data_IF_109049832688
#
_entry.id   IF_109049832688
#
_cell.length_a   1.000
_cell.length_b   1.000
_cell.length_c   1.000
_cell.angle_alpha   90.00
_cell.angle_beta   90.00
_cell.angle_gamma   90.00
#
_symmetry.space_group_name_H-M   'P 1'
#
loop_
_entity.id
_entity.type
_entity.pdbx_description
1 polymer ?
#
# COMPACT_ATOMS: atom_id res chain seq x y z
N UNK A 1 -21.53 -7.70 21.18
CA UNK A 1 -20.67 -7.12 21.51
C UNK A 1 -20.40 -6.41 19.99
N UNK A 2 -20.50 -4.83 19.23
CA UNK A 2 -20.41 -4.38 18.38
C UNK A 2 -18.88 -4.03 18.01
N UNK A 3 -17.87 -4.47 17.47
CA UNK A 3 -16.44 -4.36 17.48
C UNK A 3 -16.39 -3.45 16.72
N UNK A 4 -15.79 -2.10 16.26
CA UNK A 4 -15.31 -1.58 15.05
C UNK A 4 -13.51 -1.93 15.04
N UNK A 5 -13.26 -2.55 14.21
CA UNK A 5 -12.37 -2.86 13.52
C UNK A 5 -11.40 -1.53 12.74
N UNK A 6 -10.49 -0.82 13.28
CA UNK A 6 -9.72 0.06 12.42
C UNK A 6 -8.12 -0.64 12.34
N UNK A 7 -7.38 0.02 11.23
CA UNK A 7 -6.11 0.09 11.05
C UNK A 7 -5.21 1.23 10.78
N UNK A 8 -4.71 1.10 11.90
CA UNK A 8 -3.83 2.58 12.50
C UNK A 8 -2.82 2.55 12.40
N UNK A 9 -2.06 3.54 11.57
CA UNK A 9 -0.73 4.02 11.38
C UNK A 9 0.10 4.19 12.43
N UNK A 10 0.98 3.41 12.79
CA UNK A 10 1.86 3.68 14.09
C UNK A 10 2.73 4.96 13.51
N UNK A 11 3.35 5.85 14.41
CA UNK A 11 3.93 7.11 13.85
C UNK A 11 4.92 7.58 15.45
N UNK A 12 5.90 7.27 15.12
CA UNK A 12 7.23 7.53 16.72
C UNK A 12 6.50 6.81 17.92
N UNK A 13 5.91 5.30 17.44
CA UNK A 13 5.45 4.57 18.41
C UNK A 13 4.48 4.83 19.02
N UNK A 14 3.90 5.89 18.50
CA UNK A 14 2.20 6.57 18.72
C UNK A 14 1.18 6.30 18.42
N UNK A 15 0.17 5.38 18.72
CA UNK A 15 -1.11 5.39 17.74
C UNK A 15 -2.22 6.58 18.30
N UNK A 16 -3.41 7.29 17.57
CA UNK A 16 -4.12 7.82 17.96
C UNK A 16 -5.69 7.22 17.26
N UNK A 17 -6.17 7.24 18.39
CA UNK A 17 -7.78 6.60 18.03
C UNK A 17 -8.82 7.72 18.51
N UNK A 18 -9.52 7.88 17.55
CA UNK A 18 -10.45 9.09 17.43
C UNK A 18 -11.93 8.45 17.30
N UNK A 19 -12.57 8.50 18.36
CA UNK A 19 -14.54 7.63 18.55
C UNK A 19 -15.17 8.53 18.00
N UNK A 20 -15.93 8.28 16.88
CA UNK A 20 -17.62 8.77 16.37
C UNK A 20 -17.97 9.93 17.74
N UNK A 21 -18.92 10.63 17.02
CA UNK A 21 -19.32 12.04 18.33
C UNK A 21 -20.24 11.21 19.00
N UNK A 22 -21.23 10.03 17.88
CA UNK A 22 -21.92 9.28 18.45
C UNK A 22 -21.67 8.52 19.48
N UNK A 23 -20.60 8.21 19.82
CA UNK A 23 -20.01 7.07 20.71
C UNK A 23 -20.81 6.97 22.14
N UNK A 24 -21.49 6.78 22.82
CA UNK A 24 -22.52 6.88 23.48
C UNK A 24 -21.98 5.76 25.41
N UNK A 25 -21.41 5.07 25.03
CA UNK A 25 -20.70 3.57 25.67
C UNK A 25 -19.87 4.36 26.70
N UNK A 26 -19.75 4.26 28.05
CA UNK A 26 -18.70 4.72 28.85
C UNK A 26 -16.87 4.36 28.98
N UNK A 27 -16.86 3.19 28.19
CA UNK A 27 -15.49 2.38 28.08
C UNK A 27 -15.41 1.63 27.02
N UNK A 28 -14.19 1.59 27.00
CA UNK A 28 -13.52 1.03 24.91
C UNK A 28 -12.88 0.46 25.57
N UNK A 29 -12.70 -1.30 25.26
CA UNK A 29 -11.16 -1.83 25.22
C UNK A 29 -10.71 -1.50 24.31
N UNK A 30 -9.27 -1.70 24.12
CA UNK A 30 -8.43 -1.64 22.78
C UNK A 30 -7.15 -2.81 22.71
N UNK A 31 -7.21 -3.67 21.73
CA UNK A 31 -6.02 -4.60 21.31
C UNK A 31 -5.58 -4.84 20.83
N UNK A 32 -3.86 -4.19 20.91
CA UNK A 32 -2.74 -4.17 20.26
C UNK A 32 -2.36 -5.15 19.83
N UNK A 33 -2.32 -5.76 18.55
CA UNK A 33 -1.72 -6.49 17.95
C UNK A 33 -0.49 -6.93 17.40
N UNK A 34 0.50 -6.61 17.10
CA UNK A 34 1.82 -6.45 16.84
C UNK A 34 1.48 -7.18 14.89
N UNK A 35 1.62 -5.90 13.89
CA UNK A 35 1.04 -6.49 12.84
C UNK A 35 3.02 -7.46 12.40
N UNK A 36 2.62 -8.65 12.16
CA UNK A 36 3.41 -9.18 11.77
C UNK A 36 3.42 -9.78 10.02
N UNK A 37 2.38 -9.28 9.77
CA UNK A 37 2.50 -8.65 8.35
C UNK A 37 2.69 -7.36 7.86
N UNK A 38 4.70 -7.47 7.66
CA UNK A 38 5.16 -6.81 6.92
C UNK A 38 5.49 -7.44 6.03
N UNK A 39 4.51 -6.77 4.80
CA UNK A 39 4.31 -6.73 3.54
C UNK A 39 6.10 -6.55 3.24
N UNK A 40 6.85 -7.37 3.47
CA UNK A 40 8.18 -7.28 2.96
C UNK A 40 8.24 -7.84 1.66
N UNK A 41 9.14 -7.41 0.47
CA UNK A 41 9.14 -8.22 -0.80
C UNK A 41 9.71 -9.22 -0.06
N UNK A 42 9.64 -10.46 -0.07
CA UNK A 42 10.31 -11.71 -0.49
C UNK A 42 11.55 -11.71 -1.21
N UNK A 43 12.65 -12.23 -0.62
CA UNK A 43 14.06 -12.53 -1.64
C UNK A 43 14.02 -12.67 -3.09
N UNK A 44 13.09 -13.43 -3.46
CA UNK A 44 12.43 -13.66 -4.83
C UNK A 44 12.22 -12.66 -5.37
N UNK A 45 11.02 -11.91 -4.96
CA UNK A 45 10.50 -10.73 -5.39
C UNK A 45 11.40 -9.18 -5.83
N UNK A 46 12.17 -9.48 -4.94
CA UNK A 46 14.04 -8.32 -4.80
C UNK A 46 14.22 -8.45 -5.92
N UNK A 47 14.91 -10.10 -6.08
CA UNK A 47 15.66 -10.15 -7.31
C UNK A 47 15.04 -10.05 -8.67
N UNK A 48 13.64 -10.27 -8.75
CA UNK A 48 13.07 -10.07 -9.95
C UNK A 48 13.36 -8.73 -10.08
N UNK A 49 12.81 -8.14 -9.42
CA UNK A 49 13.38 -6.35 -9.59
C UNK A 49 15.00 -5.93 -10.05
N UNK A 50 15.80 -6.70 -9.08
CA UNK A 50 16.76 -5.73 -9.58
C UNK A 50 17.05 -6.59 -11.20
N UNK A 51 16.74 -8.33 -11.88
CA UNK A 51 16.80 -8.59 -12.96
C UNK A 51 16.51 -7.31 -14.01
N UNK A 52 14.99 -6.87 -13.72
CA UNK A 52 14.45 -5.97 -14.42
C UNK A 52 15.30 -4.77 -14.50
N UNK A 53 15.72 -4.06 -13.38
CA UNK A 53 16.54 -3.02 -13.75
C UNK A 53 17.65 -2.98 -14.38
N UNK A 54 18.35 -3.56 -14.56
CA UNK A 54 19.49 -4.48 -14.93
C UNK A 54 19.30 -4.85 -16.41
N UNK A 55 17.94 -4.54 -16.59
CA UNK A 55 17.82 -5.05 -18.49
C UNK A 55 18.09 -3.62 -19.30
N UNK A 56 18.69 -3.83 -20.61
CA UNK A 56 18.95 -2.81 -21.38
C UNK A 56 17.82 -1.71 -21.66
N UNK A 57 17.49 -0.28 -21.24
CA UNK A 57 16.71 0.39 -21.87
C UNK A 57 16.39 0.55 -23.15
N UNK A 58 16.99 -0.08 -23.87
CA UNK A 58 16.42 -0.01 -25.17
C UNK A 58 15.75 -0.94 -25.60
N UNK A 59 14.95 -2.11 -24.87
CA UNK A 59 13.84 -3.32 -25.09
C UNK A 59 12.29 -2.25 -24.72
N UNK A 60 12.87 -0.87 -23.83
CA UNK A 60 11.36 -0.32 -23.31
C UNK A 60 11.22 1.24 -23.95
N UNK A 61 10.31 1.16 -23.75
CA UNK A 61 9.25 2.80 -24.71
C UNK A 61 9.10 3.30 -23.53
N UNK A 62 9.10 4.99 -23.58
CA UNK A 62 8.98 5.31 -22.51
C UNK A 62 7.31 5.78 -22.53
N UNK A 63 7.02 6.08 -21.12
CA UNK A 63 5.84 6.35 -20.99
C UNK A 63 5.13 7.16 -21.95
N UNK A 64 5.31 8.17 -22.21
CA UNK A 64 5.01 9.33 -23.60
C UNK A 64 4.81 8.69 -24.75
N UNK A 65 5.82 7.67 -25.16
CA UNK A 65 5.82 6.87 -26.35
C UNK A 65 5.04 5.88 -26.29
N UNK A 66 4.62 5.12 -25.21
CA UNK A 66 3.33 4.05 -24.96
C UNK A 66 1.90 5.16 -24.91
N UNK A 67 1.47 5.68 -24.48
CA UNK A 67 0.73 6.70 -24.55
C UNK A 67 -0.02 7.08 -26.31
N UNK A 68 1.13 7.56 -26.87
CA UNK A 68 1.08 8.19 -28.15
C UNK A 68 0.73 6.77 -29.01
N UNK A 69 1.50 5.67 -29.14
CA UNK A 69 0.92 4.31 -29.56
C UNK A 69 -0.92 4.21 -29.31
N UNK A 70 -1.11 4.26 -28.04
CA UNK A 70 -2.03 4.02 -27.49
C UNK A 70 -3.00 4.85 -27.89
N UNK A 71 -2.98 5.97 -27.93
CA UNK A 71 -3.79 7.19 -28.59
C UNK A 71 -3.87 6.82 -30.38
N UNK A 72 -2.85 6.61 -30.72
CA UNK A 72 -2.52 6.69 -32.27
C UNK A 72 -3.43 5.14 -32.66
N UNK A 73 -3.11 4.17 -31.95
CA UNK A 73 -4.38 2.88 -32.29
C UNK A 73 -5.80 2.76 -31.85
N UNK A 74 -5.93 3.16 -30.84
CA UNK A 74 -7.51 3.29 -30.74
C UNK A 74 -8.30 4.37 -30.46
N UNK A 75 -7.92 5.55 -30.94
CA UNK A 75 -8.24 7.31 -30.89
C UNK A 75 -8.06 7.95 -29.75
N UNK A 76 -8.08 7.37 -28.60
CA UNK A 76 -7.85 7.97 -27.00
C UNK A 76 -7.21 9.35 -26.81
#
# INVERSE_FOLDING_TARGET
MEAIRKIVKVIDNTITITLPDNFSDGEVEVIVLKNDSIFALTENQKEILNKRLAEPDDHYISAEQSIGYLKKKYGL
#
